data_IF_404510156380
#
_entry.id   IF_404510156380
#
_cell.length_a   1.000
_cell.length_b   1.000
_cell.length_c   1.000
_cell.angle_alpha   90.00
_cell.angle_beta   90.00
_cell.angle_gamma   90.00
#
_symmetry.space_group_name_H-M   'P 1'
#
loop_
_entity.id
_entity.type
_entity.pdbx_description
1 polymer ?
#
# COMPACT_ATOMS: atom_id res chain seq x y z
N UNK A 1 -6.03 -12.55 17.56
CA UNK A 1 -6.34 -11.93 16.55
C UNK A 1 -6.96 -10.18 17.03
N UNK A 2 -6.37 -9.47 16.47
CA UNK A 2 -6.58 -7.89 16.44
C UNK A 2 -8.29 -7.51 16.32
N UNK A 3 -9.65 -7.61 16.97
CA UNK A 3 -10.34 -7.41 17.09
C UNK A 3 -11.02 -6.46 16.01
N UNK A 4 -10.32 -5.71 15.42
CA UNK A 4 -10.35 -5.06 14.66
C UNK A 4 -10.52 -5.66 13.15
N UNK A 5 -9.61 -6.21 13.30
CA UNK A 5 -9.15 -7.27 12.01
C UNK A 5 -10.17 -7.72 11.41
N UNK A 6 -10.95 -8.86 12.55
CA UNK A 6 -12.10 -9.50 12.42
C UNK A 6 -13.06 -9.23 12.03
N UNK A 7 -13.73 -7.58 12.83
CA UNK A 7 -14.42 -6.76 12.53
C UNK A 7 -14.69 -6.20 10.99
N UNK A 8 -13.76 -5.79 10.64
CA UNK A 8 -13.28 -5.58 9.21
C UNK A 8 -13.14 -6.58 8.10
N UNK A 9 -13.19 -7.73 8.51
CA UNK A 9 -12.99 -9.12 7.55
C UNK A 9 -14.49 -9.67 7.86
N UNK A 10 -15.50 -9.67 8.66
CA UNK A 10 -16.68 -10.11 9.01
C UNK A 10 -17.68 -9.31 8.42
N UNK A 11 -17.03 -7.77 8.14
CA UNK A 11 -18.27 -7.04 7.13
C UNK A 11 -17.94 -6.78 5.44
N UNK A 12 -16.71 -7.29 5.34
CA UNK A 12 -16.20 -7.19 4.29
C UNK A 12 -16.98 -8.90 3.46
N UNK A 13 -17.14 -9.87 4.27
CA UNK A 13 -17.43 -11.02 3.79
C UNK A 13 -19.29 -11.05 3.81
N UNK A 14 -19.68 -10.06 4.49
CA UNK A 14 -21.29 -9.39 4.37
C UNK A 14 -21.77 -8.84 3.24
N UNK A 15 -20.56 -7.61 2.85
CA UNK A 15 -21.16 -7.57 1.68
C UNK A 15 -21.56 -8.18 0.90
N UNK A 16 -21.22 -9.48 0.56
CA UNK A 16 -21.41 -10.56 -0.86
C UNK A 16 -21.00 -10.21 -2.10
N UNK A 17 -20.15 -10.97 -2.70
CA UNK A 17 -19.75 -10.57 -4.06
C UNK A 17 -18.49 -11.83 -4.12
N UNK A 18 -17.82 -11.21 -5.34
CA UNK A 18 -16.91 -12.27 -6.26
C UNK A 18 -15.64 -12.42 -5.01
N UNK A 19 -15.09 -11.13 -4.07
CA UNK A 19 -14.24 -11.35 -3.47
C UNK A 19 -14.06 -11.92 -2.00
N UNK A 20 -15.31 -12.33 -1.83
CA UNK A 20 -16.21 -12.96 -0.69
C UNK A 20 -14.74 -14.13 -0.01
N UNK A 21 -14.27 -14.96 -1.37
CA UNK A 21 -13.77 -15.85 -1.07
C UNK A 21 -12.22 -15.56 -0.85
N UNK A 22 -11.52 -14.92 -1.66
CA UNK A 22 -10.76 -14.20 -1.75
C UNK A 22 -10.41 -13.22 0.13
N UNK A 23 -11.57 -13.10 0.55
CA UNK A 23 -11.31 -12.61 2.59
C UNK A 23 -11.43 -13.34 2.74
N UNK A 24 -11.86 -14.47 3.27
CA UNK A 24 -11.88 -16.01 3.69
C UNK A 24 -10.53 -16.47 3.49
N UNK A 25 -10.05 -16.35 2.63
CA UNK A 25 -8.46 -16.86 2.13
C UNK A 25 -7.47 -15.54 3.00
N UNK A 26 -7.70 -14.94 2.99
CA UNK A 26 -6.92 -13.61 3.96
C UNK A 26 -7.05 -14.03 5.30
N UNK A 27 -7.77 -14.23 5.72
CA UNK A 27 -8.47 -14.14 6.92
C UNK A 27 -7.57 -15.56 7.52
N UNK A 28 -7.70 -16.91 6.72
CA UNK A 28 -7.16 -17.89 7.11
C UNK A 28 -5.96 -17.78 7.25
N UNK A 29 -5.06 -17.30 5.88
CA UNK A 29 -3.67 -17.07 5.67
C UNK A 29 -3.04 -16.11 6.99
N UNK A 30 -3.94 -14.97 7.46
CA UNK A 30 -3.83 -14.77 8.64
C UNK A 30 -3.74 -15.00 10.21
N UNK A 31 -5.07 -16.24 10.44
CA UNK A 31 -4.96 -16.71 11.21
C UNK A 31 -3.39 -17.73 11.50
N UNK A 32 -3.33 -18.45 10.07
CA UNK A 32 -2.36 -19.22 10.08
C UNK A 32 -0.81 -18.53 10.39
N UNK A 33 -0.79 -17.50 10.67
CA UNK A 33 0.59 -16.46 10.35
C UNK A 33 1.12 -16.74 9.46
N UNK A 34 0.83 -16.63 8.11
CA UNK A 34 1.87 -16.83 6.70
C UNK A 34 1.82 -15.67 6.07
N UNK A 35 2.75 -14.85 6.70
CA UNK A 35 2.64 -13.65 6.17
C UNK A 35 3.19 -13.36 5.23
N UNK A 36 4.11 -14.21 4.37
CA UNK A 36 4.91 -14.23 3.13
C UNK A 36 3.62 -14.40 2.32
N UNK A 37 3.00 -15.37 2.25
CA UNK A 37 1.96 -15.78 1.60
C UNK A 37 0.72 -14.83 1.61
N UNK A 38 0.52 -14.27 2.75
CA UNK A 38 -0.67 -13.57 3.34
C UNK A 38 0.06 -11.89 1.90
N UNK A 39 1.29 -11.79 2.50
CA UNK A 39 1.62 -10.34 0.99
C UNK A 39 1.67 -10.27 -0.15
N UNK A 40 1.81 -11.46 -0.90
CA UNK A 40 1.38 -11.86 -2.51
C UNK A 40 0.17 -12.12 -2.35
N UNK A 41 -0.59 -12.48 -1.60
CA UNK A 41 -2.04 -12.40 -1.74
C UNK A 41 -3.13 -10.81 -2.04
N UNK A 42 -2.49 -10.24 -0.93
CA UNK A 42 -2.65 -8.81 -0.78
C UNK A 42 -2.26 -8.36 -2.06
N UNK A 43 -0.77 -8.44 -2.41
CA UNK A 43 -0.75 -7.58 -3.54
C UNK A 43 -1.22 -7.89 -4.79
N UNK A 44 -1.50 -9.12 -5.04
CA UNK A 44 -2.29 -9.62 -6.48
C UNK A 44 -3.96 -8.82 -5.78
N UNK A 45 -4.41 -8.81 -4.43
CA UNK A 45 -5.47 -8.53 -4.45
C UNK A 45 -6.02 -6.54 -4.75
N UNK A 46 -4.30 -6.02 -4.38
CA UNK A 46 -4.93 -4.80 -4.61
C UNK A 46 -4.29 -3.78 -5.64
N UNK A 47 -4.23 -4.93 -6.53
CA UNK A 47 -4.04 -4.39 -8.19
C UNK A 47 -5.36 -4.77 -9.09
N UNK A 48 -6.39 -5.62 -8.25
CA UNK A 48 -7.84 -5.49 -9.05
C UNK A 48 -8.41 -3.95 -8.62
N UNK A 49 -9.38 -4.21 -10.14
CA UNK A 49 -9.65 -2.63 -10.13
C UNK A 49 -11.28 -2.88 -9.05
N UNK A 50 -11.75 -3.81 -8.84
CA UNK A 50 -12.80 -3.64 -7.90
C UNK A 50 -12.76 -3.01 -6.47
N UNK A 51 -11.08 -2.70 -5.82
CA UNK A 51 -10.46 -2.38 -4.58
C UNK A 51 -9.80 -0.89 -5.30
N UNK A 52 -9.52 -0.57 -6.17
CA UNK A 52 -9.41 0.42 -7.13
C UNK A 52 -10.33 1.57 -6.47
N UNK A 53 -11.67 1.33 -6.24
CA UNK A 53 -12.66 2.29 -6.42
C UNK A 53 -12.97 2.91 -5.24
N UNK A 54 -12.40 4.03 -4.76
CA UNK A 54 -12.65 4.82 -3.48
C UNK A 54 -12.05 4.44 -2.26
N UNK A 55 -12.28 4.84 -1.25
CA UNK A 55 -11.42 4.71 0.02
C UNK A 55 -11.46 3.30 0.87
N UNK A 56 -11.91 2.18 0.04
CA UNK A 56 -11.78 1.01 0.46
C UNK A 56 -10.60 0.92 0.46
N UNK A 57 -9.60 0.77 -0.24
CA UNK A 57 -7.89 0.24 0.06
C UNK A 57 -7.62 1.10 0.95
N UNK A 58 -7.87 2.31 1.08
CA UNK A 58 -6.96 2.95 2.04
C UNK A 58 -7.60 2.65 3.71
N UNK A 59 -9.01 2.02 4.02
CA UNK A 59 -9.73 1.37 4.73
C UNK A 59 -9.14 0.25 5.22
N UNK A 60 -8.52 -0.54 4.25
CA UNK A 60 -7.87 -1.90 4.19
C UNK A 60 -6.45 -1.60 4.81
N UNK A 61 -5.93 -0.60 4.32
CA UNK A 61 -4.20 -0.17 4.74
C UNK A 61 -4.14 -0.27 6.60
N UNK A 62 -5.17 0.92 7.03
CA UNK A 62 -5.52 1.30 8.10
C UNK A 62 -5.92 0.19 8.94
N UNK A 63 -6.96 -1.18 9.12
CA UNK A 63 -7.45 -1.81 9.23
C UNK A 63 -6.91 -3.32 9.27
N UNK A 64 -5.96 -3.48 8.50
CA UNK A 64 -5.66 -5.11 8.27
C UNK A 64 -4.01 -4.62 8.44
N UNK A 65 -3.49 -4.05 7.09
CA UNK A 65 -1.97 -3.99 7.01
C UNK A 65 -1.25 -3.44 7.69
N UNK A 66 -1.50 -2.56 8.77
CA UNK A 66 -0.77 -1.62 9.66
C UNK A 66 -0.38 -2.88 10.48
N UNK A 67 -1.11 -3.73 11.13
CA UNK A 67 -1.14 -4.99 12.18
C UNK A 67 0.03 -5.54 11.54
N UNK A 68 0.15 -6.01 10.37
CA UNK A 68 1.25 -6.85 10.38
C UNK A 68 2.69 -6.24 9.27
N UNK A 69 2.71 -5.19 8.69
CA UNK A 69 3.41 -3.92 7.86
C UNK A 69 4.69 -4.28 8.50
N UNK A 70 5.57 -4.39 9.62
CA UNK A 70 6.68 -4.76 10.15
C UNK A 70 7.10 -6.67 10.15
N UNK A 71 6.11 -7.33 9.88
CA UNK A 71 6.68 -8.60 9.67
C UNK A 71 7.08 -8.95 8.00
N UNK A 72 6.66 -8.04 7.33
CA UNK A 72 6.48 -8.43 5.95
C UNK A 72 7.50 -7.45 5.15
N UNK A 73 7.67 -8.16 3.79
CA UNK A 73 9.10 -7.71 3.61
C UNK A 73 8.87 -5.85 2.89
N UNK A 74 9.56 -5.08 2.85
CA UNK A 74 9.58 -3.47 2.62
C UNK A 74 9.22 -3.38 1.37
N UNK A 75 9.92 -3.99 0.49
CA UNK A 75 9.66 -3.72 -1.16
C UNK A 75 8.36 -4.33 -1.11
N UNK A 76 7.60 -5.36 -1.30
CA UNK A 76 6.12 -5.62 -1.12
C UNK A 76 5.26 -4.09 -0.87
N UNK A 77 5.69 -4.10 0.97
CA UNK A 77 4.69 -3.04 1.33
C UNK A 77 4.63 -1.57 0.44
N UNK A 78 5.97 -0.98 -0.07
CA UNK A 78 5.50 -0.44 -1.19
C UNK A 78 5.36 -0.45 -2.27
N UNK A 79 5.16 -1.85 -2.98
CA UNK A 79 4.22 -2.19 -3.86
C UNK A 79 2.97 -2.06 -3.81
N UNK A 80 2.19 -2.51 -2.81
CA UNK A 80 0.74 -2.76 -2.07
C UNK A 80 0.47 -0.99 -1.89
N UNK A 81 1.51 -0.19 -1.50
CA UNK A 81 1.04 1.38 -1.19
C UNK A 81 0.84 2.27 -2.46
N UNK A 82 2.18 2.16 -3.30
CA UNK A 82 1.69 2.64 -4.74
C UNK A 82 0.39 2.75 -5.09
N UNK A 83 -0.85 1.76 -5.30
CA UNK A 83 -2.15 2.12 -6.10
C UNK A 83 -2.99 2.34 -5.30
N UNK A 84 -2.71 2.77 -3.10
CA UNK A 84 -3.47 3.36 -2.49
C UNK A 84 -3.12 4.55 -2.86
N UNK A 85 -1.67 5.31 -2.90
CA UNK A 85 -1.56 6.88 -2.83
C UNK A 85 -2.45 7.17 -4.23
N UNK A 86 -2.53 6.43 -5.74
CA UNK A 86 -3.29 6.45 -6.49
C UNK A 86 -4.83 7.40 -6.16
N UNK A 87 -5.02 6.51 -5.52
CA UNK A 87 -6.62 6.94 -4.93
C UNK A 87 -7.33 7.94 -4.09
N UNK A 88 -5.72 8.40 -3.47
CA UNK A 88 -6.05 10.12 -2.78
C UNK A 88 -6.60 11.03 -3.71
N UNK A 89 -7.31 12.00 -3.06
CA UNK A 89 -7.79 13.05 -4.27
C UNK A 89 -7.19 13.93 -3.94
N UNK A 90 -6.41 14.27 -3.00
CA UNK A 90 -5.07 15.42 -2.61
C UNK A 90 -3.52 14.47 -2.64
N UNK A 91 -2.91 14.83 -3.95
CA UNK A 91 -1.56 14.40 -3.98
C UNK A 91 -0.83 15.01 -2.70
N UNK A 92 -0.96 16.52 -2.14
CA UNK A 92 0.07 16.55 -1.03
C UNK A 92 -0.32 15.51 0.46
N UNK A 93 -0.94 15.14 0.31
CA UNK A 93 -1.75 13.75 1.72
C UNK A 93 -0.67 12.26 0.88
N UNK A 94 -0.96 12.18 -0.20
CA UNK A 94 -0.33 11.21 -0.61
C UNK A 94 1.35 11.25 -1.04
N UNK A 95 1.94 12.37 -1.00
CA UNK A 95 3.26 12.57 -0.78
C UNK A 95 3.57 12.55 0.42
N UNK A 96 2.73 13.21 1.78
CA UNK A 96 3.43 12.90 2.89
C UNK A 96 3.16 11.11 3.26
N UNK A 97 1.88 10.61 2.98
CA UNK A 97 1.80 9.44 3.45
C UNK A 97 3.61 8.63 2.70
N UNK A 98 3.58 8.70 1.33
CA UNK A 98 4.94 7.65 0.90
C UNK A 98 6.26 8.07 1.55
N UNK A 99 6.07 9.58 2.56
CA UNK A 99 6.85 10.13 3.00
C UNK A 99 7.90 9.36 4.21
N UNK A 100 6.33 9.14 5.11
CA UNK A 100 6.43 7.97 6.44
C UNK A 100 6.76 6.91 6.07
N UNK A 101 6.42 6.17 5.03
CA UNK A 101 6.67 4.85 4.79
C UNK A 101 8.24 4.49 4.38
N UNK A 102 8.65 5.76 3.18
CA UNK A 102 9.93 6.04 2.79
C UNK A 102 11.14 5.90 4.14
N UNK A 103 10.64 6.17 5.73
CA UNK A 103 11.11 6.51 7.19
C UNK A 103 11.33 4.86 7.40
N UNK A 104 10.07 4.21 7.12
CA UNK A 104 9.56 2.88 7.53
C UNK A 104 11.11 1.57 6.56
N UNK A 105 11.31 2.18 5.65
CA UNK A 105 11.54 1.21 4.48
C UNK A 105 12.85 1.60 4.26
N UNK A 106 13.58 2.50 4.96
CA UNK A 106 14.86 2.91 5.05
C UNK A 106 16.01 1.71 4.80
N UNK A 107 15.57 0.63 5.12
CA UNK A 107 16.75 -0.86 5.41
C UNK A 107 17.13 -1.19 4.01
N UNK A 108 15.89 -0.82 3.01
CA UNK A 108 16.00 -1.72 1.32
C UNK A 108 16.27 -0.50 0.78
N UNK A 109 17.09 -0.16 0.24
CA UNK A 109 17.33 1.07 -0.63
C UNK A 109 16.77 0.79 -1.72
N UNK A 110 16.53 -0.61 -2.50
CA UNK A 110 15.55 -0.74 -3.72
C UNK A 110 13.62 -0.21 -3.47
N UNK A 111 13.58 0.11 -1.75
CA UNK A 111 12.37 0.09 -1.58
C UNK A 111 12.34 1.60 -1.20
N UNK A 112 13.48 2.51 -0.77
CA UNK A 112 13.65 3.86 -1.04
C UNK A 112 13.38 4.28 -2.35
N UNK A 113 14.16 4.01 -3.47
CA UNK A 113 14.33 4.23 -4.55
C UNK A 113 12.73 4.68 -5.32
N UNK A 114 11.97 3.21 -5.16
CA UNK A 114 10.77 3.08 -5.14
C UNK A 114 9.88 4.09 -4.84
N UNK A 115 9.83 4.51 -3.74
CA UNK A 115 9.29 5.65 -2.99
C UNK A 115 9.80 7.23 -3.60
N UNK A 116 10.82 7.12 -3.96
CA UNK A 116 11.20 8.77 -4.15
C UNK A 116 11.06 8.36 -6.11
N UNK A 117 10.95 7.49 -6.35
CA UNK A 117 10.20 7.74 -8.36
C UNK A 117 8.74 7.61 -8.00
N UNK A 118 8.17 7.18 -6.70
CA UNK A 118 6.53 7.31 -6.96
C UNK A 118 6.19 8.90 -6.58
N UNK A 119 7.09 9.80 -5.81
CA UNK A 119 7.15 11.01 -5.35
C UNK A 119 7.11 11.86 -6.27
N UNK A 120 8.47 11.50 -6.92
CA UNK A 120 8.65 12.20 -8.38
C UNK A 120 7.43 12.07 -9.24
N UNK A 121 6.67 10.94 -9.44
CA UNK A 121 5.94 10.28 -10.68
C UNK A 121 4.30 11.35 -10.28
N UNK A 122 4.25 11.75 -8.81
CA UNK A 122 3.27 12.28 -7.84
C UNK A 122 3.13 13.94 -8.14
N UNK A 123 4.75 14.51 -8.24
CA UNK A 123 5.21 16.04 -8.30
C UNK A 123 4.94 15.80 -9.44
N UNK A 124 4.89 15.46 -10.63
CA UNK A 124 4.59 15.50 -12.33
C UNK A 124 3.62 15.99 -12.64
N UNK A 125 2.54 15.46 -11.99
CA UNK A 125 1.35 15.10 -12.16
C UNK A 125 0.58 16.82 -11.76
N UNK A 126 1.02 17.04 -10.43
CA UNK A 126 1.22 18.36 -10.14
C UNK A 126 1.20 19.53 -10.48
N UNK A 127 2.42 19.13 -11.52
CA UNK A 127 3.02 20.64 -12.37
C UNK A 127 3.69 21.17 -11.55
N UNK A 128 4.57 20.70 -10.57
CA UNK A 128 5.52 21.19 -9.96
C UNK A 128 6.98 20.20 -10.22
N UNK A 129 7.40 21.38 -11.48
CA UNK A 129 8.65 21.08 -11.98
C UNK A 129 9.83 21.22 -11.24
N UNK A 130 9.47 21.91 -10.58
CA UNK A 130 10.91 22.27 -9.99
C UNK A 130 11.63 21.41 -8.76
N UNK A 131 10.58 20.58 -8.06
CA UNK A 131 10.89 19.80 -6.87
C UNK A 131 11.14 18.66 -7.93
N UNK A 132 9.93 18.32 -8.81
CA UNK A 132 10.57 16.96 -9.62
C UNK A 132 11.74 17.01 -10.49
N UNK A 133 12.52 18.11 -10.81
CA UNK A 133 14.04 18.03 -11.08
C UNK A 133 14.54 17.55 -10.09
N UNK A 134 14.45 18.30 -8.69
CA UNK A 134 15.27 17.80 -7.97
C UNK A 134 15.21 16.73 -7.90
N UNK A 135 14.55 15.90 -7.66
CA UNK A 135 14.20 14.49 -6.84
C UNK A 135 14.64 13.53 -8.51
N UNK A 136 14.53 13.68 -9.59
CA UNK A 136 15.41 13.36 -10.52
C UNK A 136 16.85 13.37 -11.11
N UNK A 137 17.29 14.86 -10.65
CA UNK A 137 18.85 15.07 -10.10
C UNK A 137 19.57 13.99 -9.11
N UNK A 138 18.89 14.22 -8.39
CA UNK A 138 19.05 12.99 -7.14
C UNK A 138 19.00 11.82 -7.07
N UNK A 139 18.24 10.87 -7.77
CA UNK A 139 18.19 10.00 -8.39
C UNK A 139 18.83 9.09 -9.37
N UNK A 140 19.73 10.08 -9.88
CA UNK A 140 20.44 10.08 -11.56
C UNK A 140 22.21 10.00 -10.79
N UNK A 141 22.76 9.11 -10.67
CA UNK A 141 24.43 8.95 -10.10
C UNK A 141 24.51 9.28 -11.39
N UNK A 142 26.01 10.22 -10.49
CA UNK A 142 26.74 11.04 -11.88
C UNK A 142 27.59 9.60 -12.45
#
# INVERSE_FOLDING_TARGET
MSSRVENYLSERKSIGGSLANEWIELESLYQSRLWHELTLRVTSFVHRDELQQGDQLKTFYENFLSDFEHRINQLALVEIIIPITRTFKHVDEAIQFIQQIREKVKANSLAVLLCDITIGKAYLVTKNLNETKRIIEDLTPK
#
